data_IF_202173795903
#
_entry.id   IF_202173795903
#
_cell.length_a   1.000
_cell.length_b   1.000
_cell.length_c   1.000
_cell.angle_alpha   90.00
_cell.angle_beta   90.00
_cell.angle_gamma   90.00
#
_symmetry.space_group_name_H-M   'P 1'
#
loop_
_entity.id
_entity.type
_entity.pdbx_description
1 polymer ?
#
# COMPACT_ATOMS: atom_id res chain seq x y z
N UNK A 1 -6.34 -6.52 -14.69
CA UNK A 1 -4.91 -5.92 -14.99
C UNK A 1 -4.83 -5.30 -13.80
N UNK A 2 -4.20 -5.82 -12.45
CA UNK A 2 -3.86 -5.08 -11.63
C UNK A 2 -2.43 -4.27 -11.88
N UNK A 3 -2.97 -2.75 -12.16
CA UNK A 3 -1.42 -1.82 -12.35
C UNK A 3 -0.62 -1.70 -10.79
N UNK A 4 0.29 -2.48 -10.98
CA UNK A 4 1.59 -2.08 -10.08
C UNK A 4 1.72 -0.54 -9.99
N UNK A 5 2.21 -0.09 -9.18
CA UNK A 5 2.76 1.26 -9.15
C UNK A 5 4.74 0.68 -8.32
N UNK A 6 5.48 0.93 -8.90
CA UNK A 6 6.69 0.33 -7.87
C UNK A 6 7.40 1.53 -7.27
N UNK A 7 6.95 2.43 -7.90
CA UNK A 7 7.61 4.07 -7.20
C UNK A 7 6.26 4.97 -6.92
N UNK A 8 6.50 4.05 -5.21
CA UNK A 8 5.44 4.85 -4.20
C UNK A 8 6.39 4.74 -3.03
N UNK A 9 5.84 6.01 -2.73
CA UNK A 9 6.28 6.54 -1.11
C UNK A 9 4.91 6.36 -0.44
N UNK A 10 5.93 5.34 0.95
CA UNK A 10 4.45 4.98 1.83
C UNK A 10 5.01 5.73 3.25
N UNK A 11 4.21 6.41 4.07
CA UNK A 11 4.39 7.10 5.03
C UNK A 11 3.64 6.74 5.90
N UNK A 12 4.55 5.47 7.10
CA UNK A 12 3.66 5.00 8.14
C UNK A 12 4.44 5.79 9.82
N UNK A 13 2.45 5.38 10.52
CA UNK A 13 3.53 5.43 11.84
C UNK A 13 3.92 3.81 12.40
N UNK A 14 4.76 4.28 12.80
CA UNK A 14 5.63 2.97 13.74
C UNK A 14 5.48 3.21 15.47
N UNK A 15 4.79 2.04 15.59
CA UNK A 15 4.10 2.15 17.55
C UNK A 15 5.40 1.69 18.18
N UNK A 16 5.21 1.69 19.55
CA UNK A 16 6.18 1.52 20.01
C UNK A 16 5.96 -0.06 20.96
N UNK A 17 4.73 -0.88 20.52
CA UNK A 17 4.57 -2.29 20.63
C UNK A 17 4.37 -3.32 19.15
N UNK A 18 5.08 -2.29 18.08
CA UNK A 18 6.29 -2.92 17.29
C UNK A 18 4.90 -3.03 16.05
N UNK A 19 3.91 -2.53 15.71
CA UNK A 19 2.32 -1.88 14.70
C UNK A 19 2.67 -0.98 14.28
N UNK A 20 2.48 -1.86 12.63
CA UNK A 20 2.80 -0.11 11.30
C UNK A 20 1.17 0.27 11.11
N UNK A 21 1.09 1.55 11.35
CA UNK A 21 0.07 2.06 10.27
C UNK A 21 0.29 2.95 9.64
N UNK A 22 -0.36 2.51 7.73
CA UNK A 22 0.01 3.46 6.89
C UNK A 22 -0.81 4.75 7.04
N UNK A 23 -0.13 5.79 6.88
CA UNK A 23 -0.96 7.12 7.15
C UNK A 23 -1.58 7.86 5.67
N UNK A 24 -0.60 7.80 4.73
CA UNK A 24 -0.51 8.39 3.31
C UNK A 24 0.09 7.74 2.26
N UNK A 25 0.38 7.83 1.19
CA UNK A 25 0.72 7.01 0.39
C UNK A 25 1.31 8.40 -0.82
N UNK A 26 2.35 8.21 -1.28
CA UNK A 26 2.55 9.60 -2.20
C UNK A 26 3.65 8.77 -3.32
N UNK A 27 2.66 9.23 -4.92
CA UNK A 27 3.77 8.74 -5.85
C UNK A 27 3.18 9.63 -6.78
N UNK A 28 4.53 9.84 -7.72
CA UNK A 28 4.41 10.40 -9.40
C UNK A 28 2.98 10.63 -9.92
N UNK A 29 2.33 10.74 -10.55
CA UNK A 29 1.50 11.16 -11.81
C UNK A 29 2.34 10.93 -13.18
N UNK A 30 1.43 10.91 -14.09
CA UNK A 30 1.72 11.25 -15.52
C UNK A 30 2.58 12.27 -16.00
N UNK A 31 2.33 13.42 -15.42
CA UNK A 31 2.89 14.73 -15.71
C UNK A 31 3.78 14.68 -14.75
N UNK A 32 4.28 13.79 -13.80
CA UNK A 32 5.67 14.50 -12.95
C UNK A 32 5.94 14.79 -11.75
N UNK A 33 4.52 15.03 -11.02
CA UNK A 33 3.91 15.77 -9.96
C UNK A 33 3.55 14.78 -8.64
N UNK A 34 4.14 14.97 -8.16
CA UNK A 34 4.21 13.98 -6.60
C UNK A 34 2.51 14.20 -5.85
N UNK A 35 1.49 13.65 -6.49
CA UNK A 35 0.31 13.26 -5.34
C UNK A 35 0.61 12.44 -4.36
N UNK A 36 -0.53 12.89 -3.28
CA UNK A 36 -0.81 12.86 -1.92
C UNK A 36 -1.68 12.42 -1.74
N UNK A 37 -2.15 10.79 -1.21
CA UNK A 37 -2.91 10.36 -0.87
C UNK A 37 -3.00 9.95 0.40
N UNK A 38 -4.14 10.23 1.36
CA UNK A 38 -4.27 10.29 2.42
C UNK A 38 -5.11 8.63 2.68
N UNK A 39 -4.79 7.69 3.71
CA UNK A 39 -5.32 6.60 3.72
C UNK A 39 -6.68 6.76 4.88
N UNK A 40 -7.95 6.60 4.50
CA UNK A 40 -9.04 6.88 5.06
C UNK A 40 -9.41 5.28 5.77
N UNK A 41 -8.94 4.21 5.61
CA UNK A 41 -9.12 2.93 6.57
C UNK A 41 -7.89 2.03 5.79
N UNK A 42 -7.35 1.48 6.70
CA UNK A 42 -7.04 -0.44 6.49
C UNK A 42 -7.39 -0.95 7.32
N UNK A 43 -6.61 -2.34 6.67
CA UNK A 43 -6.46 -3.32 7.92
C UNK A 43 -5.14 -4.23 6.83
N UNK A 44 -4.37 -4.78 7.65
CA UNK A 44 -3.68 -6.15 7.64
C UNK A 44 -4.23 -7.07 6.94
N UNK A 45 -3.65 -7.64 5.51
CA UNK A 45 -4.32 -8.86 5.06
C UNK A 45 -3.31 -10.00 5.65
N UNK A 46 -4.56 -11.26 5.58
CA UNK A 46 -3.68 -12.31 5.82
C UNK A 46 -2.87 -12.71 5.16
N UNK A 47 -1.45 -13.34 5.93
CA UNK A 47 -0.38 -13.72 5.26
C UNK A 47 -0.68 -15.51 4.64
N UNK A 48 -0.72 -15.39 3.23
CA UNK A 48 -0.75 -16.84 2.78
C UNK A 48 0.63 -17.50 2.72
N UNK A 49 1.51 -17.30 3.81
CA UNK A 49 2.72 -17.79 3.64
C UNK A 49 4.21 -16.84 2.39
N UNK A 50 5.33 -17.95 1.91
CA UNK A 50 5.57 -17.10 0.82
C UNK A 50 5.31 -17.97 -0.33
N UNK A 51 4.72 -16.63 -0.89
CA UNK A 51 4.22 -16.65 -2.02
C UNK A 51 4.52 -15.78 -3.66
N UNK A 52 4.25 -16.14 -4.62
CA UNK A 52 4.37 -14.77 -5.79
C UNK A 52 2.96 -14.55 -6.04
N UNK A 53 2.47 -13.09 -5.74
CA UNK A 53 1.12 -12.95 -6.17
C UNK A 53 0.72 -13.18 -8.10
N UNK A 54 -0.63 -13.14 -8.66
CA UNK A 54 -0.91 -13.03 -9.95
C UNK A 54 0.15 -11.97 -10.26
N UNK A 55 0.28 -11.04 -9.76
CA UNK A 55 0.77 -9.90 -10.29
C UNK A 55 2.21 -9.44 -10.31
N UNK A 56 3.15 -10.41 -10.12
CA UNK A 56 4.70 -10.76 -9.85
C UNK A 56 5.16 -10.25 -8.47
N UNK A 57 4.35 -9.88 -7.47
CA UNK A 57 5.39 -9.45 -6.28
C UNK A 57 5.49 -10.48 -5.59
N UNK A 58 7.00 -10.69 -5.45
CA UNK A 58 7.06 -11.44 -3.70
C UNK A 58 6.90 -11.39 -2.49
N UNK A 59 6.17 -12.00 -2.17
CA UNK A 59 5.41 -12.01 -0.53
C UNK A 59 6.18 -12.82 0.06
N UNK A 60 7.51 -12.34 0.91
CA UNK A 60 7.59 -13.48 2.19
C UNK A 60 7.16 -13.64 3.02
N UNK A 61 7.61 -14.11 4.53
CA UNK A 61 7.23 -14.47 5.68
C UNK A 61 7.03 -13.12 6.57
N UNK A 62 8.40 -12.37 6.47
CA UNK A 62 8.59 -10.82 6.90
C UNK A 62 7.51 -9.40 6.24
N UNK A 63 6.96 -10.24 5.07
CA UNK A 63 6.04 -9.14 4.37
C UNK A 63 4.97 -8.50 4.90
N UNK A 64 4.66 -7.38 5.26
CA UNK A 64 3.56 -6.94 5.74
C UNK A 64 2.81 -6.67 4.31
N UNK A 65 1.52 -6.90 4.22
CA UNK A 65 0.44 -6.67 3.83
C UNK A 65 -0.70 -5.54 4.00
N UNK A 66 -0.78 -4.70 3.28
CA UNK A 66 -1.80 -3.63 4.14
C UNK A 66 -2.91 -3.02 3.26
N UNK A 67 -4.27 -3.73 3.01
CA UNK A 67 -5.89 -3.37 2.28
C UNK A 67 -5.49 -2.01 3.19
N UNK A 68 -5.83 -0.69 2.18
CA UNK A 68 -5.94 0.66 2.08
C UNK A 68 -7.02 0.60 1.12
N UNK A 69 -7.78 1.83 2.29
CA UNK A 69 -8.46 2.84 1.49
C UNK A 69 -8.16 4.20 0.95
N UNK A 70 -8.16 4.61 -0.24
CA UNK A 70 -8.31 6.15 -0.15
C UNK A 70 -8.88 6.46 -1.03
N UNK A 71 -9.14 8.12 -1.19
CA UNK A 71 -9.84 8.40 -2.32
C UNK A 71 -8.69 9.12 -3.26
N UNK A 72 -9.12 8.47 -4.45
CA UNK A 72 -8.81 9.12 -5.76
C UNK A 72 -9.54 9.82 -6.96
N UNK A 73 -9.55 10.90 -7.62
CA UNK A 73 -10.34 11.05 -8.61
C UNK A 73 -11.73 11.22 -7.84
N UNK A 74 -12.20 11.78 -6.56
CA UNK A 74 -13.26 11.28 -6.18
C UNK A 74 -14.16 10.05 -5.90
N UNK A 75 -13.24 9.09 -6.52
CA UNK A 75 -13.64 7.71 -6.05
C UNK A 75 -13.06 6.93 -5.11
N UNK A 76 -13.48 5.94 -4.30
CA UNK A 76 -13.24 4.91 -3.17
C UNK A 76 -12.11 4.16 -4.10
N UNK A 77 -11.24 4.14 -4.20
CA UNK A 77 -10.25 2.85 -4.69
C UNK A 77 -9.67 2.12 -3.00
N UNK A 78 -9.11 1.04 -3.34
CA UNK A 78 -8.67 -0.12 -2.09
C UNK A 78 -7.73 -0.58 -3.21
N UNK A 79 -6.37 -0.05 -2.09
CA UNK A 79 -4.96 -0.31 -2.78
C UNK A 79 -4.28 -1.24 -1.76
N UNK A 80 -3.59 -2.18 -2.34
CA UNK A 80 -2.90 -3.26 -1.37
C UNK A 80 -1.23 -2.46 -1.17
N UNK A 81 -0.31 -2.22 -0.12
CA UNK A 81 0.87 -1.95 -0.08
C UNK A 81 1.30 -3.50 0.37
N UNK A 82 2.85 -4.04 0.01
CA UNK A 82 3.66 -4.50 0.35
C UNK A 82 4.90 -3.94 0.94
N UNK A 83 5.08 -4.03 2.37
CA UNK A 83 6.25 -3.75 3.02
C UNK A 83 7.00 -4.62 3.58
#
# INVERSE_FOLDING_TARGET
>A
MSMIIDEVDVICQHKADGSIIPLRLRFMDEEGEYQSFPIKGFREAEKKGTHTTEDGIYVGDATFIFECLIIAADAKRIVRIYY
#
